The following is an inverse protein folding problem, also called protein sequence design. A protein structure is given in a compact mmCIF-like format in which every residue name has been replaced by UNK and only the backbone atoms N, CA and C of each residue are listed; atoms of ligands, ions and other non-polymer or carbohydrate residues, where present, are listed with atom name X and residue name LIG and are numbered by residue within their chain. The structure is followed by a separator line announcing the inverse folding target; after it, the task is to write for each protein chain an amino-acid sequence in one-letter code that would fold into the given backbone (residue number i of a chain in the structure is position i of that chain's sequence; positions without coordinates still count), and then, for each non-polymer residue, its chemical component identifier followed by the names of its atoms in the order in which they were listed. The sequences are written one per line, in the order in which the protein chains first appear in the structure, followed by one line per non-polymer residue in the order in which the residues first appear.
data_IF_314214226186
#
_entry.id   IF_314214226186
#
_cell.length_a   1.000
_cell.length_b   1.000
_cell.length_c   1.000
_cell.angle_alpha   90.00
_cell.angle_beta   90.00
_cell.angle_gamma   90.00
#
_symmetry.space_group_name_H-M   'P 1'
#
loop_
_entity.id
_entity.type
_entity.pdbx_description
1 polymer ?
#
# COMPACT_ATOMS: atom_id res chain seq x y z
N UNK A 1 10.19 18.09 -32.43
CA UNK A 1 10.39 17.24 -31.30
C UNK A 1 9.47 16.45 -30.83
N UNK A 2 9.40 15.05 -31.08
CA UNK A 2 8.73 14.16 -30.48
C UNK A 2 9.04 13.89 -29.15
N UNK A 3 8.58 13.89 -28.39
CA UNK A 3 8.77 13.46 -26.91
C UNK A 3 7.68 11.85 -26.80
N UNK A 4 8.18 10.76 -26.77
CA UNK A 4 7.35 9.82 -26.58
C UNK A 4 7.94 9.30 -25.06
N UNK A 5 6.80 9.78 -24.27
CA UNK A 5 6.32 8.71 -23.54
C UNK A 5 6.27 7.70 -23.27
N UNK A 6 6.40 6.83 -22.57
CA UNK A 6 6.03 5.24 -22.51
C UNK A 6 5.04 5.31 -21.19
N UNK A 7 3.93 4.81 -21.62
CA UNK A 7 2.97 4.45 -20.96
C UNK A 7 3.23 3.53 -19.66
N UNK A 8 2.69 3.75 -18.32
CA UNK A 8 2.82 2.52 -17.55
C UNK A 8 1.86 1.69 -17.97
N UNK A 9 2.56 0.49 -17.32
CA UNK A 9 1.40 -0.82 -17.56
C UNK A 9 0.48 -0.96 -16.99
N UNK A 10 0.92 -0.30 -15.53
CA UNK A 10 -0.39 -0.10 -14.37
C UNK A 10 -0.66 1.31 -14.14
N UNK A 11 -1.57 2.13 -14.12
CA UNK A 11 -2.19 2.84 -13.01
C UNK A 11 -2.95 2.69 -11.91
N UNK A 12 -1.92 3.46 -11.24
CA UNK A 12 -2.36 3.04 -9.26
C UNK A 12 -2.35 4.31 -8.83
N UNK A 13 -3.62 4.46 -8.23
CA UNK A 13 -4.02 5.41 -7.46
C UNK A 13 -3.91 5.04 -5.75
N UNK A 14 -3.47 5.34 -4.84
CA UNK A 14 -3.79 5.13 -3.12
C UNK A 14 -4.20 6.45 -2.86
N UNK A 15 -5.67 6.29 -2.01
CA UNK A 15 -5.90 7.13 -0.94
C UNK A 15 -5.87 6.61 0.22
N UNK A 16 -5.93 7.52 1.19
CA UNK A 16 -5.75 7.29 2.65
C UNK A 16 -7.58 7.52 2.82
N UNK A 17 -8.24 6.31 3.73
CA UNK A 17 -9.38 6.58 4.33
C UNK A 17 -9.51 8.62 5.16
N UNK A 18 -10.95 8.78 4.69
CA UNK A 18 -11.24 10.37 5.08
C UNK A 18 -11.68 10.37 6.30
N UNK A 19 -12.16 9.55 6.92
CA UNK A 19 -13.27 9.57 7.93
C UNK A 19 -12.26 9.53 9.74
N UNK A 20 -11.59 8.14 9.55
CA UNK A 20 -10.89 7.88 10.60
C UNK A 20 -9.27 7.81 10.15
N UNK A 21 -8.43 8.86 10.37
CA UNK A 21 -6.79 8.97 10.06
C UNK A 21 -6.56 8.06 10.20
N UNK A 22 -6.17 7.01 11.37
CA UNK A 22 -5.95 6.38 12.32
C UNK A 22 -6.95 5.69 13.18
N UNK A 23 -6.44 4.00 13.77
CA UNK A 23 -6.66 4.04 14.46
C UNK A 23 -5.54 3.35 15.36
N UNK A 24 -5.79 3.58 16.78
CA UNK A 24 -4.78 2.73 18.05
C UNK A 24 -5.85 1.22 18.77
N UNK A 25 -5.30 0.30 18.47
CA UNK A 25 -5.54 -0.89 18.93
C UNK A 25 -4.41 -1.49 19.87
N UNK A 26 -4.63 -1.21 21.11
CA UNK A 26 -4.01 -2.34 22.35
C UNK A 26 -4.69 -3.66 22.22
N UNK A 27 -2.72 -4.12 22.32
CA UNK A 27 -2.74 -5.68 22.08
C UNK A 27 -2.90 -5.81 23.81
N UNK A 28 -3.53 -7.25 24.03
CA UNK A 28 -3.29 -8.37 25.50
C UNK A 28 -1.83 -8.06 26.22
N UNK A 29 -0.94 -8.22 25.33
CA UNK A 29 0.09 -8.34 25.71
C UNK A 29 0.55 -6.42 26.09
N UNK A 30 -0.30 -5.47 26.44
CA UNK A 30 -0.14 -4.27 26.54
C UNK A 30 0.54 -3.38 24.85
N UNK A 31 0.83 -3.71 24.01
CA UNK A 31 1.72 -3.32 23.09
C UNK A 31 0.40 -2.52 22.22
N UNK A 32 0.96 -1.81 21.51
CA UNK A 32 0.21 -0.21 20.61
C UNK A 32 0.75 -0.96 19.31
N UNK A 33 -0.67 -0.67 18.50
CA UNK A 33 -0.97 -1.11 16.99
C UNK A 33 -1.23 -0.14 16.50
N UNK A 34 -0.94 0.65 15.04
CA UNK A 34 -1.76 1.66 14.85
C UNK A 34 -2.36 1.20 13.14
N UNK A 35 -3.25 1.79 12.93
CA UNK A 35 -3.88 1.03 11.87
C UNK A 35 -4.58 2.39 11.03
N UNK A 36 -3.67 2.30 9.54
CA UNK A 36 -4.32 3.12 8.58
C UNK A 36 -4.98 2.37 7.30
N UNK A 37 -6.22 3.23 7.57
CA UNK A 37 -7.00 2.31 5.89
C UNK A 37 -6.48 3.25 4.56
N UNK A 38 -6.38 2.29 3.50
CA UNK A 38 -6.60 3.41 2.39
C UNK A 38 -6.98 2.35 0.91
N UNK A 39 -7.52 2.73 0.44
CA UNK A 39 -8.65 2.79 -0.81
C UNK A 39 -7.54 2.78 -2.13
N UNK A 40 -7.06 1.44 -3.03
CA UNK A 40 -6.39 1.78 -3.74
C UNK A 40 -6.69 1.22 -4.90
N UNK A 41 -7.09 2.41 -6.48
CA UNK A 41 -7.29 2.15 -7.32
C UNK A 41 -6.76 1.79 -8.49
N UNK A 42 -6.71 0.50 -8.94
CA UNK A 42 -5.54 0.18 -9.96
C UNK A 42 -6.30 -0.59 -11.41
N UNK A 43 -5.19 0.20 -12.28
CA UNK A 43 -5.90 0.15 -13.59
C UNK A 43 -5.03 -0.92 -14.67
N UNK A 44 -4.86 -2.01 -15.35
CA UNK A 44 -3.99 -2.71 -16.05
C UNK A 44 -4.74 -1.59 -17.48
N UNK A 45 -3.06 -0.92 -17.73
CA UNK A 45 -3.04 -0.30 -18.79
C UNK A 45 -3.15 -1.11 -20.72
N UNK A 46 -2.53 -2.66 -20.20
CA UNK A 46 -1.88 -3.34 -21.10
C UNK A 46 -2.95 -4.17 -21.60
N UNK A 47 -2.51 -5.03 -23.10
CA UNK A 47 -3.61 -6.11 -23.96
C UNK A 47 -3.47 -7.13 -23.25
N UNK A 48 -2.88 -7.44 -22.25
CA UNK A 48 -2.82 -8.94 -21.30
C UNK A 48 -3.48 -9.06 -20.25
N UNK A 49 -3.38 -10.07 -19.17
CA UNK A 49 -3.82 -9.99 -17.84
C UNK A 49 -2.61 -10.07 -17.23
N UNK A 50 -2.75 -9.48 -15.91
CA UNK A 50 -1.89 -9.10 -15.11
C UNK A 50 -2.18 -9.91 -13.88
N UNK A 51 -1.41 -10.16 -12.84
CA UNK A 51 -1.42 -10.84 -11.38
C UNK A 51 -0.07 -10.30 -10.44
N UNK A 52 -0.61 -9.38 -9.51
CA UNK A 52 -0.09 -8.47 -8.55
C UNK A 52 0.01 -8.83 -7.09
N UNK A 53 0.72 -8.54 -6.32
CA UNK A 53 0.63 -8.56 -4.90
C UNK A 53 1.41 -7.30 -4.17
N UNK A 54 0.69 -6.67 -3.58
CA UNK A 54 0.94 -5.96 -2.51
C UNK A 54 2.13 -6.28 -1.71
N UNK A 55 3.40 -5.45 -1.35
CA UNK A 55 4.59 -5.99 -1.00
C UNK A 55 4.89 -4.41 0.11
N UNK A 56 5.43 -4.73 1.29
CA UNK A 56 6.00 -3.50 1.84
C UNK A 56 7.25 -4.14 1.47
N UNK A 57 8.68 -3.03 1.71
CA UNK A 57 9.96 -3.10 1.92
C UNK A 57 9.78 -4.41 3.37
N UNK A 58 11.34 -5.02 3.31
CA UNK A 58 11.62 -6.19 4.36
C UNK A 58 11.92 -5.13 5.72
N UNK A 59 12.25 -4.02 5.47
CA UNK A 59 13.04 -2.79 6.55
C UNK A 59 11.83 -3.11 7.26
N UNK A 60 10.72 -2.69 6.65
CA UNK A 60 9.27 -2.51 7.72
C UNK A 60 8.44 -3.57 8.23
N UNK A 61 8.21 -4.67 7.54
CA UNK A 61 8.30 -6.34 7.65
C UNK A 61 9.10 -6.81 9.07
N UNK A 62 10.33 -6.35 9.45
CA UNK A 62 11.20 -6.88 10.32
C UNK A 62 10.65 -5.90 12.09
N UNK A 63 10.16 -4.40 11.32
CA UNK A 63 10.27 -3.60 12.44
C UNK A 63 8.27 -4.01 12.86
N UNK A 64 7.58 -4.75 12.42
CA UNK A 64 6.48 -5.33 13.02
C UNK A 64 5.56 -4.52 11.74
N UNK A 65 5.70 -4.18 11.17
CA UNK A 65 4.36 -3.75 9.36
C UNK A 65 3.84 -4.50 9.03
N UNK A 66 3.08 -4.96 8.33
CA UNK A 66 1.83 -5.82 8.22
C UNK A 66 1.07 -4.71 6.70
N UNK A 67 0.83 -5.49 6.25
CA UNK A 67 -0.67 -5.24 5.12
C UNK A 67 -1.51 -6.36 5.30
N UNK A 68 -2.70 -5.74 5.56
CA UNK A 68 -3.72 -6.64 6.05
C UNK A 68 -5.12 -6.63 4.63
N UNK A 69 -5.63 -6.92 4.26
CA UNK A 69 -6.40 -6.88 2.78
C UNK A 69 -7.36 -8.05 2.93
N UNK A 70 -8.28 -8.44 1.81
CA UNK A 70 -8.62 -9.45 1.63
C UNK A 70 -8.44 -10.50 0.91
N UNK A 71 -7.54 -9.82 0.14
CA UNK A 71 -7.04 -11.13 -0.76
C UNK A 71 -5.49 -10.93 -0.91
N UNK A 72 -4.48 -11.47 -0.71
CA UNK A 72 -3.20 -11.18 -0.56
C UNK A 72 -2.46 -11.21 -2.53
N UNK A 73 -3.23 -11.44 -3.27
CA UNK A 73 -3.64 -11.24 -5.14
C UNK A 73 -4.53 -10.43 -5.60
N UNK A 74 -4.14 -9.37 -6.39
CA UNK A 74 -4.77 -9.01 -7.23
C UNK A 74 -4.90 -9.46 -8.90
N UNK A 75 -5.63 -9.65 -9.55
CA UNK A 75 -5.99 -10.84 -10.85
C UNK A 75 -6.90 -9.35 -11.74
N UNK A 76 -6.07 -8.74 -12.80
CA UNK A 76 -6.90 -7.85 -13.44
C UNK A 76 -6.47 -8.63 -15.22
N UNK A 77 -8.01 -8.50 -15.48
CA UNK A 77 -8.12 -8.87 -16.95
C UNK A 77 -7.22 -7.80 -17.99
N UNK A 78 -7.22 -7.89 -19.15
CA UNK A 78 -6.74 -6.44 -20.18
C UNK A 78 -7.76 -5.09 -19.92
N UNK A 79 -7.24 -3.85 -20.09
CA UNK A 79 -7.94 -2.71 -19.62
C UNK A 79 -8.62 -2.76 -18.33
N UNK A 80 -9.41 -3.63 -17.34
CA UNK A 80 -9.58 -4.14 -16.37
C UNK A 80 -9.23 -2.82 -14.94
N UNK A 81 -9.95 -2.28 -14.31
CA UNK A 81 -10.23 -1.67 -13.07
C UNK A 81 -10.54 -2.32 -11.96
N UNK A 82 -9.71 -2.17 -11.15
CA UNK A 82 -10.37 -2.50 -9.79
C UNK A 82 -9.94 -1.65 -8.60
N UNK A 83 -10.86 -1.57 -7.45
CA UNK A 83 -10.78 -0.86 -6.11
C UNK A 83 -10.82 -1.53 -5.45
N UNK A 84 -9.80 -1.82 -4.52
CA UNK A 84 -9.50 -2.35 -3.30
C UNK A 84 -9.04 -2.10 -1.95
N UNK A 85 -9.78 -1.96 -1.00
CA UNK A 85 -9.49 -1.88 0.34
C UNK A 85 -8.23 -2.28 1.16
N UNK A 86 -7.50 -1.43 1.77
CA UNK A 86 -6.35 -2.96 2.90
C UNK A 86 -6.34 -1.67 4.00
N UNK A 87 -5.63 -2.56 4.75
CA UNK A 87 -5.11 -1.81 5.67
C UNK A 87 -3.32 -2.01 5.89
N UNK A 88 -2.58 -0.84 6.67
CA UNK A 88 -1.56 -0.96 7.26
C UNK A 88 -1.28 -0.88 8.67
N UNK A 89 -0.69 -1.61 9.26
CA UNK A 89 -1.01 -2.44 10.56
C UNK A 89 0.58 -2.36 10.86
N UNK A 90 0.87 -1.72 11.94
CA UNK A 90 2.36 -0.94 12.54
C UNK A 90 2.42 -0.44 13.45
N UNK A 91 3.87 -0.73 14.44
CA UNK A 91 3.85 -0.09 15.62
C UNK A 91 4.47 0.92 15.71
N UNK A 92 3.95 2.16 16.65
CA UNK A 92 4.66 3.37 17.14
C UNK A 92 5.56 3.89 16.87
N UNK A 93 6.80 2.65 16.95
CA UNK A 93 7.94 3.09 16.87
C UNK A 93 8.55 3.26 15.37
N UNK A 94 8.11 2.99 13.89
CA UNK A 94 7.81 2.52 12.67
C UNK A 94 7.67 4.87 12.13
N UNK A 95 7.03 5.67 13.17
CA UNK A 95 6.82 7.19 12.81
C UNK A 95 7.81 7.85 13.20
N UNK A 96 7.94 8.61 12.69
CA UNK A 96 9.12 10.20 12.98
C UNK A 96 8.28 10.64 14.09
N UNK A 97 9.15 11.76 14.53
CA UNK A 97 8.86 11.94 15.80
C UNK A 97 7.25 12.79 15.60
N UNK A 98 6.85 13.18 14.64
CA UNK A 98 5.67 14.09 14.27
C UNK A 98 4.56 13.27 14.15
N UNK A 99 4.54 11.90 14.34
CA UNK A 99 3.33 11.15 13.99
C UNK A 99 3.35 10.50 12.69
N UNK A 100 3.76 10.99 11.73
CA UNK A 100 4.09 10.54 10.39
C UNK A 100 4.75 9.98 9.93
N UNK A 101 4.86 9.26 8.70
CA UNK A 101 5.53 8.63 8.22
C UNK A 101 5.22 8.35 6.79
N UNK A 102 6.30 8.23 5.59
CA UNK A 102 6.25 8.28 4.04
C UNK A 102 6.40 6.50 3.78
N UNK A 103 5.71 5.52 3.59
CA UNK A 103 6.55 4.25 2.87
C UNK A 103 6.17 3.93 1.94
N UNK A 104 6.76 3.31 0.97
CA UNK A 104 7.10 2.58 -0.29
C UNK A 104 6.11 1.78 0.02
N UNK A 105 4.95 1.18 -1.13
CA UNK A 105 4.32 -0.09 -1.52
C UNK A 105 4.52 -0.29 -2.64
N UNK A 106 5.11 -1.53 -2.70
CA UNK A 106 5.53 -2.24 -4.03
C UNK A 106 4.28 -2.85 -4.65
N UNK A 107 3.53 -2.71 -5.85
CA UNK A 107 2.88 -4.00 -6.55
C UNK A 107 4.22 -4.62 -7.25
N UNK A 108 4.08 -6.34 -6.89
CA UNK A 108 5.06 -7.12 -7.31
C UNK A 108 4.44 -8.36 -7.94
N UNK A 109 4.83 -8.63 -8.89
CA UNK A 109 4.78 -9.99 -9.84
C UNK A 109 5.00 -11.43 -8.87
N UNK A 110 3.87 -11.55 -8.33
CA UNK A 110 4.03 -13.02 -7.00
C UNK A 110 4.62 -13.94 -7.86
N UNK A 111 4.95 -14.42 -9.33
CA UNK A 111 5.67 -15.51 -9.75
C UNK A 111 7.54 -15.12 -9.98
N UNK A 112 7.86 -13.84 -10.23
CA UNK A 112 9.55 -13.31 -10.74
C UNK A 112 9.64 -12.48 -9.74
N UNK A 113 8.77 -12.02 -8.53
CA UNK A 113 9.31 -10.89 -7.85
C UNK A 113 9.28 -9.73 -8.16
N UNK A 114 9.44 -8.90 -9.16
CA UNK A 114 9.79 -8.04 -10.50
C UNK A 114 8.38 -6.91 -9.79
N UNK A 115 8.92 -5.86 -9.12
CA UNK A 115 8.04 -4.87 -9.05
C UNK A 115 7.87 -3.47 -10.59
N UNK A 116 6.29 -3.97 -10.49
CA UNK A 116 5.31 -3.28 -11.51
C UNK A 116 4.91 -2.04 -11.42
N UNK A 117 5.02 -1.64 -10.06
CA UNK A 117 4.61 -0.27 -9.94
C UNK A 117 5.06 0.18 -8.35
N UNK A 118 5.32 1.23 -7.87
CA UNK A 118 5.59 1.44 -6.36
C UNK A 118 4.87 2.70 -5.94
N UNK A 119 3.78 3.00 -5.09
CA UNK A 119 3.19 3.87 -4.81
C UNK A 119 3.72 4.53 -3.39
N UNK A 120 3.49 5.69 -2.83
CA UNK A 120 4.01 6.50 -1.84
C UNK A 120 3.11 6.37 -0.96
N UNK A 121 2.98 5.71 0.61
CA UNK A 121 1.59 5.44 1.58
C UNK A 121 2.49 6.64 2.48
N UNK A 122 1.53 7.79 2.79
CA UNK A 122 1.32 8.70 3.70
C UNK A 122 0.60 7.79 4.83
N UNK A 123 1.74 7.30 5.83
CA UNK A 123 1.22 7.09 7.51
C UNK A 123 1.01 8.05 8.05
N UNK A 124 -0.16 7.91 8.87
CA UNK A 124 -0.14 8.88 10.25
C UNK A 124 -0.25 7.56 11.44
N UNK A 125 -0.20 8.24 13.05
CA UNK A 125 -0.54 8.06 13.65
C UNK A 125 -0.56 9.48 14.67
N UNK A 126 -1.07 8.55 16.14
CA UNK A 126 -0.62 9.82 17.71
C UNK A 126 0.15 11.24 16.93
N UNK A 127 -0.22 12.53 17.40
CA UNK A 127 0.41 13.25 17.52
C UNK A 127 0.81 14.11 16.04
N UNK A 128 0.12 13.08 14.58
CA UNK A 128 -0.27 14.07 13.49
C UNK A 128 -1.14 14.90 13.12
N UNK A 129 -1.50 15.69 14.29
CA UNK A 129 -2.41 16.80 14.56
C UNK A 129 -1.71 18.02 15.15
#
# INVERSE_FOLDING_TARGET
VFSVSRRQDLAVTVLRGKDTPYQVIQNPDGSEQIINHFKMSIKNQTFNGVTIKTALPEELKTKGAEIVSQSDTINLGPGENLTVHFFIKFPKGIMGKGGTGTVPLDLIDPGSGAVKATEELHLVGPGAI
#
